data_IF_142629375592
#
_entry.id   IF_142629375592
#
_cell.length_a   1.000
_cell.length_b   1.000
_cell.length_c   1.000
_cell.angle_alpha   90.00
_cell.angle_beta   90.00
_cell.angle_gamma   90.00
#
_symmetry.space_group_name_H-M   'P 1'
#
loop_
_entity.id
_entity.type
_entity.pdbx_description
1 polymer ?
#
# COMPACT_ATOMS: atom_id res chain seq x y z
N UNK A 1 7.92 17.45 1.20
CA UNK A 1 7.10 15.54 0.93
C UNK A 1 6.13 16.45 0.15
N UNK A 2 5.35 15.46 -0.33
CA UNK A 2 4.09 15.69 -1.19
C UNK A 2 2.52 15.74 -0.46
N UNK A 3 2.06 16.90 -0.88
CA UNK A 3 0.93 17.31 -0.12
C UNK A 3 -0.46 16.08 -0.49
N UNK A 4 -0.71 15.21 -1.25
CA UNK A 4 -1.55 14.49 -2.02
C UNK A 4 -1.26 13.14 -2.34
N UNK A 5 -1.75 12.12 -2.12
CA UNK A 5 -1.91 11.32 -2.29
C UNK A 5 -1.52 10.77 -4.10
N UNK A 6 -1.46 11.64 -4.56
CA UNK A 6 -1.58 12.06 -6.52
C UNK A 6 -0.33 12.61 -6.43
N UNK A 7 0.68 12.91 -5.92
CA UNK A 7 1.62 14.31 -6.09
C UNK A 7 2.38 13.57 -5.31
N UNK A 8 2.26 12.14 -4.48
CA UNK A 8 3.56 11.02 -3.83
C UNK A 8 4.44 10.41 -4.95
N UNK A 9 5.64 11.14 -5.27
CA UNK A 9 6.11 11.32 -6.52
C UNK A 9 7.17 9.52 -6.15
N UNK A 10 7.35 8.80 -6.59
CA UNK A 10 7.95 7.35 -6.58
C UNK A 10 7.47 6.59 -5.36
N UNK A 11 6.46 6.28 -5.49
CA UNK A 11 5.81 5.67 -4.40
C UNK A 11 4.89 4.36 -4.61
N UNK A 12 4.91 3.59 -3.95
CA UNK A 12 3.68 2.41 -4.57
C UNK A 12 2.11 2.73 -4.37
N UNK A 13 2.18 3.76 -4.01
CA UNK A 13 0.74 4.31 -3.94
C UNK A 13 0.63 5.09 -4.94
N UNK A 14 1.44 6.10 -5.57
CA UNK A 14 1.41 7.06 -6.63
C UNK A 14 1.04 5.67 -7.77
N UNK A 15 2.29 4.36 -7.70
CA UNK A 15 2.18 3.65 -9.22
C UNK A 15 0.81 3.08 -8.84
N UNK A 16 0.16 2.70 -7.77
CA UNK A 16 -1.36 2.16 -7.94
C UNK A 16 -1.86 2.70 -8.32
N UNK A 17 -2.59 4.17 -7.85
CA UNK A 17 -3.22 4.62 -8.47
C UNK A 17 -3.52 5.10 -9.72
N UNK A 18 -2.03 5.49 -10.18
CA UNK A 18 -2.01 5.54 -12.02
C UNK A 18 -2.15 4.52 -13.14
N UNK A 19 -1.70 3.14 -12.37
CA UNK A 19 -2.21 1.69 -12.89
C UNK A 19 -4.04 1.58 -12.61
N UNK A 20 -4.36 1.94 -11.48
CA UNK A 20 -5.95 1.90 -11.64
C UNK A 20 -6.76 2.71 -12.47
N UNK A 21 -6.30 4.11 -12.61
CA UNK A 21 -6.92 5.79 -12.79
C UNK A 21 -6.70 4.40 -14.88
N UNK A 22 -5.75 4.13 -15.13
CA UNK A 22 -5.61 3.68 -16.20
C UNK A 22 -6.86 2.46 -16.74
N UNK A 23 -6.88 1.65 -16.06
CA UNK A 23 -7.75 0.42 -15.99
C UNK A 23 -8.94 0.93 -16.10
N UNK A 24 -9.37 1.41 -15.53
CA UNK A 24 -11.05 2.21 -15.04
C UNK A 24 -11.19 3.12 -16.59
N UNK A 25 -10.58 3.98 -17.17
CA UNK A 25 -10.56 4.44 -18.68
C UNK A 25 -10.25 3.75 -19.75
N UNK A 26 -9.90 2.36 -19.08
CA UNK A 26 -9.61 1.21 -20.49
C UNK A 26 -11.29 0.92 -20.64
N UNK A 27 -11.48 0.09 -19.11
CA UNK A 27 -12.81 -0.59 -18.88
C UNK A 27 -14.40 0.40 -19.31
N UNK A 28 -13.73 1.98 -19.34
CA UNK A 28 -15.40 2.80 -19.95
C UNK A 28 -15.43 2.87 -21.29
N UNK A 29 -14.02 2.44 -22.26
CA UNK A 29 -13.56 2.36 -23.14
C UNK A 29 -14.17 1.66 -24.16
N UNK A 30 -14.34 0.58 -23.27
CA UNK A 30 -14.85 -0.82 -23.99
C UNK A 30 -16.09 -1.16 -23.88
N UNK A 31 -17.07 -0.68 -22.76
CA UNK A 31 -18.60 -0.62 -22.75
C UNK A 31 -18.97 0.33 -23.57
N UNK A 32 -18.15 1.53 -23.94
CA UNK A 32 -18.92 2.19 -24.70
C UNK A 32 -18.38 1.82 -26.26
N UNK A 33 -17.70 0.68 -26.50
CA UNK A 33 -17.53 0.60 -27.96
C UNK A 33 -17.89 -0.77 -28.22
N UNK A 34 -19.19 -1.34 -28.75
CA UNK A 34 -19.54 -2.98 -28.68
C UNK A 34 -19.12 -3.74 -29.15
N UNK A 35 -18.27 -3.28 -30.34
CA UNK A 35 -17.01 -4.32 -31.19
C UNK A 35 -15.73 -4.19 -31.23
N UNK A 36 -14.87 -3.74 -30.74
CA UNK A 36 -13.31 -3.62 -30.50
C UNK A 36 -12.69 -5.11 -29.76
N UNK A 37 -12.26 -5.74 -30.03
CA UNK A 37 -11.25 -6.76 -29.54
C UNK A 37 -10.12 -6.32 -29.01
N UNK A 38 -9.37 -5.77 -28.36
CA UNK A 38 -8.24 -4.82 -27.56
C UNK A 38 -7.04 -5.89 -27.60
N UNK A 39 -6.27 -5.72 -28.33
CA UNK A 39 -4.98 -6.67 -27.94
C UNK A 39 -4.13 -6.56 -26.80
N UNK A 40 -4.27 -5.35 -26.43
CA UNK A 40 -3.70 -5.23 -24.99
C UNK A 40 -4.64 -4.90 -23.73
N UNK A 41 -4.69 -5.52 -22.90
CA UNK A 41 -5.46 -5.24 -21.38
C UNK A 41 -4.35 -4.53 -20.36
N UNK A 42 -4.90 -3.24 -19.96
CA UNK A 42 -3.84 -2.98 -18.37
C UNK A 42 -4.56 -3.72 -17.40
N UNK A 43 -3.60 -4.26 -16.37
CA UNK A 43 -3.78 -4.74 -15.71
C UNK A 43 -4.62 -3.84 -14.77
N UNK A 44 -5.30 -4.17 -13.43
CA UNK A 44 -5.52 -3.28 -12.53
C UNK A 44 -4.49 -2.69 -11.59
N UNK A 45 -3.60 -3.27 -11.42
CA UNK A 45 -2.40 -3.17 -10.67
C UNK A 45 -1.31 -3.04 -10.98
N UNK A 46 0.51 -2.45 -10.68
CA UNK A 46 1.58 -2.63 -10.91
C UNK A 46 1.85 -3.86 -11.24
N UNK A 47 2.47 -4.30 -11.92
CA UNK A 47 3.19 -5.46 -12.11
C UNK A 47 4.94 -5.82 -11.35
N UNK A 48 5.12 -4.98 -11.06
CA UNK A 48 6.95 -4.67 -9.94
C UNK A 48 5.84 -4.60 -8.76
N UNK A 49 4.70 -4.33 -8.01
CA UNK A 49 4.27 -4.60 -7.09
C UNK A 49 3.71 -5.89 -6.61
N UNK A 50 3.11 -6.53 -5.35
CA UNK A 50 2.78 -7.38 -4.98
C UNK A 50 1.34 -7.41 -5.21
N UNK A 51 0.53 -8.28 -5.62
CA UNK A 51 -0.77 -7.77 -5.87
C UNK A 51 -1.82 -8.26 -4.74
N UNK A 52 -2.69 -7.23 -4.53
CA UNK A 52 -4.10 -7.78 -3.11
C UNK A 52 -4.91 -9.15 -3.46
N UNK A 53 -4.98 -9.77 -2.84
CA UNK A 53 -5.50 -11.20 -2.63
C UNK A 53 -6.14 -11.42 -1.48
N UNK A 54 -6.76 -12.56 -1.29
CA UNK A 54 -7.13 -13.35 -0.31
C UNK A 54 -6.43 -13.69 0.38
N UNK A 55 -6.89 -14.16 1.58
CA UNK A 55 -5.57 -14.45 3.05
C UNK A 55 -4.99 -15.99 2.58
N UNK A 56 -6.10 -16.82 1.72
CA UNK A 56 -5.05 -18.18 1.52
C UNK A 56 -4.11 -17.92 0.09
N UNK A 57 -4.49 -16.76 -0.90
CA UNK A 57 -3.71 -16.68 -1.88
C UNK A 57 -2.20 -16.54 -1.74
N UNK A 58 -1.26 -17.34 -1.71
CA UNK A 58 0.30 -17.21 -1.91
C UNK A 58 0.69 -16.10 -2.47
N UNK A 59 1.40 -15.56 -2.06
CA UNK A 59 2.52 -14.09 -2.94
C UNK A 59 1.13 -13.12 -2.92
N UNK A 60 0.58 -13.18 -2.19
CA UNK A 60 -0.46 -11.77 -2.18
C UNK A 60 -0.51 -10.71 -1.08
N UNK A 61 -0.94 -9.70 -0.79
CA UNK A 61 -0.97 -9.41 0.86
C UNK A 61 -2.46 -9.03 0.82
N UNK A 62 -3.26 -9.92 1.26
CA UNK A 62 -4.85 -9.79 2.01
C UNK A 62 -5.37 -8.51 2.42
N UNK A 63 -5.31 -7.78 1.46
CA UNK A 63 -5.83 -6.10 1.44
C UNK A 63 -6.73 -5.86 0.02
N UNK A 64 -7.98 -5.43 0.20
CA UNK A 64 -8.53 -4.48 -0.89
C UNK A 64 -7.58 -3.03 -1.24
N UNK A 65 -7.46 -2.79 -2.67
CA UNK A 65 -6.90 -1.59 -3.14
C UNK A 65 -7.61 -0.52 -2.10
N UNK A 66 -9.00 -0.58 -2.19
CA UNK A 66 -9.45 0.54 -1.22
C UNK A 66 -9.11 0.88 -0.12
N UNK A 67 -9.54 -0.89 0.62
CA UNK A 67 -8.48 -0.40 2.20
C UNK A 67 -7.35 0.07 2.41
N UNK A 68 -6.47 -0.47 1.46
CA UNK A 68 -5.25 0.16 1.13
C UNK A 68 -5.19 2.00 0.72
N UNK A 69 -5.74 2.21 0.25
CA UNK A 69 -5.71 3.35 0.36
C UNK A 69 -6.64 4.46 1.10
N UNK A 70 -7.61 3.96 2.02
CA UNK A 70 -8.49 4.34 2.98
C UNK A 70 -7.19 3.94 4.28
N UNK A 71 -6.70 3.41 4.71
CA UNK A 71 -5.33 3.20 5.56
C UNK A 71 -3.93 4.23 5.23
N UNK A 72 -3.61 4.36 3.97
CA UNK A 72 -2.64 5.40 4.02
C UNK A 72 -3.28 6.21 4.15
N UNK A 73 -4.38 6.78 3.63
CA UNK A 73 -4.83 8.19 3.30
C UNK A 73 -5.16 8.71 4.97
N UNK A 74 -5.95 8.00 5.83
CA UNK A 74 -5.81 7.89 7.62
C UNK A 74 -4.77 8.51 8.51
N UNK A 75 -3.70 7.46 7.88
CA UNK A 75 -2.33 7.36 8.57
C UNK A 75 -1.85 8.86 7.91
N UNK A 76 -1.84 9.51 6.74
CA UNK A 76 -1.21 10.33 6.42
C UNK A 76 -1.87 11.67 7.31
N UNK A 77 -2.71 11.92 7.68
CA UNK A 77 -3.99 12.56 8.36
C UNK A 77 -3.43 13.18 10.00
N UNK A 78 -3.44 11.55 10.35
CA UNK A 78 -2.54 11.51 11.52
C UNK A 78 -0.84 12.13 11.44
N UNK A 79 -0.25 11.93 10.83
CA UNK A 79 1.35 12.31 11.03
C UNK A 79 1.02 13.96 10.58
N UNK A 80 -0.06 14.40 9.65
CA UNK A 80 -0.03 16.01 8.74
C UNK A 80 -1.41 16.23 9.24
N UNK A 81 -2.10 16.73 10.26
CA UNK A 81 -3.17 17.17 10.47
C UNK A 81 -3.95 18.35 9.46
N UNK A 82 -2.85 19.19 9.27
CA UNK A 82 -3.34 20.46 7.96
C UNK A 82 -3.50 19.91 6.35
N UNK A 83 -3.39 18.21 6.49
CA UNK A 83 -3.42 18.21 4.80
C UNK A 83 -4.87 18.26 4.70
N UNK A 84 -4.69 19.09 3.06
CA UNK A 84 -5.59 19.65 2.58
C UNK A 84 -7.11 18.01 2.02
N UNK A 85 -8.17 18.31 1.99
CA UNK A 85 -9.56 17.50 1.57
C UNK A 85 -10.24 17.43 2.49
N UNK A 86 -11.83 16.67 2.49
CA UNK A 86 -12.57 16.18 3.28
C UNK A 86 -12.67 15.10 3.29
N UNK A 87 -12.54 13.95 4.40
CA UNK A 87 -12.16 12.62 4.86
C UNK A 87 -12.77 12.39 5.77
N UNK A 88 -13.47 11.24 6.28
CA UNK A 88 -14.33 10.53 7.21
C UNK A 88 -13.14 10.34 8.49
N UNK A 89 -13.05 11.03 9.81
CA UNK A 89 -12.39 10.32 11.30
C UNK A 89 -12.53 9.11 11.44
N UNK A 90 -13.43 8.30 10.75
CA UNK A 90 -13.33 7.14 10.84
C UNK A 90 -11.82 5.70 10.76
N UNK A 91 -11.86 5.37 12.10
CA UNK A 91 -10.74 3.98 11.61
C UNK A 91 -11.14 3.39 10.72
N UNK A 92 -10.00 2.90 9.44
CA UNK A 92 -10.05 1.91 8.91
C UNK A 92 -10.17 0.65 9.51
N UNK A 93 -11.70 0.10 9.01
CA UNK A 93 -11.88 -1.06 9.35
C UNK A 93 -11.14 -2.32 9.33
N UNK A 94 -9.58 -2.40 8.65
CA UNK A 94 -8.63 -3.13 8.05
C UNK A 94 -7.90 -3.26 9.18
N UNK A 95 -7.36 -2.50 10.33
CA UNK A 95 -7.00 -1.90 11.54
C UNK A 95 -7.46 -3.48 12.57
N UNK A 96 -8.64 -3.47 12.72
CA UNK A 96 -9.50 -4.13 13.68
C UNK A 96 -9.47 -5.91 12.53
N UNK A 97 -9.26 -5.75 11.69
CA UNK A 97 -9.65 -6.94 10.65
C UNK A 97 -8.54 -7.89 11.53
N UNK A 98 -6.99 -6.81 11.23
CA UNK A 98 -5.33 -7.60 11.09
C UNK A 98 -5.46 -7.38 12.75
N UNK A 99 -6.41 -7.24 13.57
CA UNK A 99 -6.02 -7.32 15.01
C UNK A 99 -5.21 -6.53 15.73
N UNK A 100 -5.01 -5.53 14.66
CA UNK A 100 -3.70 -4.17 14.88
C UNK A 100 -4.19 -3.03 15.99
N UNK A 101 -3.94 -2.72 16.88
CA UNK A 101 -4.90 -1.65 18.04
C UNK A 101 -4.22 0.02 17.44
N UNK A 102 -4.81 0.62 17.20
CA UNK A 102 -5.02 2.23 16.66
C UNK A 102 -3.92 2.33 17.30
N UNK A 103 -3.50 2.97 18.82
CA UNK A 103 -2.17 3.38 19.21
C UNK A 103 -1.38 2.52 18.85
N UNK A 104 -1.01 1.36 18.65
CA UNK A 104 -0.08 0.81 18.38
C UNK A 104 0.36 0.61 16.75
N UNK A 105 -0.77 0.93 16.16
CA UNK A 105 -0.11 1.74 14.67
C UNK A 105 0.23 3.14 14.45
N UNK A 106 -0.34 4.02 14.87
CA UNK A 106 0.03 5.66 15.51
C UNK A 106 1.57 5.47 15.92
N UNK A 107 1.98 4.49 16.85
CA UNK A 107 3.38 4.50 17.31
C UNK A 107 4.07 4.04 16.45
N UNK A 108 3.59 3.57 15.87
CA UNK A 108 4.51 2.52 14.60
C UNK A 108 4.65 3.50 13.31
N UNK A 109 3.27 4.03 12.86
CA UNK A 109 3.80 4.70 11.52
C UNK A 109 4.62 6.63 11.86
N UNK A 110 4.47 6.63 13.13
CA UNK A 110 5.10 8.17 13.58
C UNK A 110 6.90 7.31 13.81
N UNK A 111 7.23 6.49 14.50
CA UNK A 111 8.37 6.13 14.59
C UNK A 111 9.16 5.67 13.73
N UNK A 112 8.14 4.90 12.34
CA UNK A 112 8.56 3.86 11.69
C UNK A 112 10.17 3.82 11.20
N UNK A 113 10.60 4.80 10.70
CA UNK A 113 12.37 5.48 10.74
C UNK A 113 13.11 4.51 11.91
N UNK A 114 12.60 4.66 12.79
CA UNK A 114 13.30 4.97 14.28
C UNK A 114 13.48 3.50 14.73
N UNK A 115 12.61 2.66 14.75
CA UNK A 115 12.12 1.15 14.77
C UNK A 115 12.83 0.71 14.25
N UNK A 116 12.12 0.42 12.73
CA UNK A 116 12.59 0.07 11.32
C UNK A 116 13.76 0.74 10.79
N UNK A 117 14.90 -0.02 10.29
CA UNK A 117 15.58 0.93 9.45
C UNK A 117 15.18 1.10 7.70
N UNK A 118 15.58 -0.06 7.00
CA UNK A 118 15.51 -0.03 6.01
C UNK A 118 14.25 -1.38 5.57
N UNK A 119 14.34 -2.03 6.67
CA UNK A 119 14.03 -3.75 6.67
C UNK A 119 12.92 -3.56 8.03
N UNK A 120 11.83 -4.48 7.64
CA UNK A 120 10.67 -4.62 8.81
C UNK A 120 10.05 -6.22 8.74
N UNK A 121 10.09 -6.99 9.38
CA UNK A 121 9.62 -8.24 9.78
C UNK A 121 9.93 -9.02 10.65
N UNK A 122 10.15 -10.29 10.96
CA UNK A 122 10.32 -11.04 12.27
C UNK A 122 11.74 -11.15 12.19
N UNK A 123 12.23 -11.60 13.07
CA UNK A 123 13.67 -12.08 12.88
C UNK A 123 14.63 -12.90 12.22
N UNK A 124 13.70 -14.21 12.32
CA UNK A 124 14.19 -14.86 11.01
C UNK A 124 14.17 -14.42 9.96
N UNK A 125 13.16 -13.71 9.26
CA UNK A 125 13.01 -13.01 8.02
C UNK A 125 14.13 -12.10 7.56
N UNK A 126 14.36 -11.10 8.47
CA UNK A 126 15.92 -10.39 8.58
C UNK A 126 16.74 -11.04 8.62
N UNK A 127 17.68 -11.70 9.48
CA UNK A 127 18.22 -12.60 9.52
C UNK A 127 18.45 -13.56 7.89
N UNK A 128 17.57 -13.82 7.21
CA UNK A 128 17.25 -14.26 6.09
C UNK A 128 17.72 -13.51 5.12
N UNK A 129 17.73 -12.42 5.21
CA UNK A 129 17.51 -11.14 4.08
C UNK A 129 19.07 -10.43 4.57
N UNK A 130 19.45 -10.15 5.74
CA UNK A 130 20.22 -9.76 6.07
C UNK A 130 21.58 -10.54 5.33
N UNK A 131 21.62 -12.03 5.41
CA UNK A 131 22.65 -13.29 5.15
C UNK A 131 22.35 -13.13 3.02
N UNK A 132 21.54 -12.63 2.94
CA UNK A 132 21.40 -12.84 0.99
C UNK A 132 22.07 -11.49 0.46
N UNK A 133 22.26 -10.55 1.23
CA UNK A 133 23.07 -9.30 0.97
C UNK A 133 24.25 -9.42 1.54
N UNK A 134 24.60 -10.40 2.22
CA UNK A 134 25.91 -10.60 2.54
C UNK A 134 26.38 -9.58 3.66
N UNK A 135 25.11 -9.31 4.58
CA UNK A 135 25.30 -8.78 6.02
C UNK A 135 25.18 -9.86 7.13
N UNK A 136 25.60 -9.38 8.36
CA UNK A 136 25.51 -9.87 9.26
C UNK A 136 23.78 -9.96 10.42
N UNK A 137 23.01 -8.93 9.98
CA UNK A 137 21.89 -7.90 11.11
C UNK A 137 21.89 -7.37 10.45
N UNK A 138 20.34 -6.93 10.47
CA UNK A 138 19.52 -5.81 9.80
C UNK A 138 18.69 -5.33 11.30
N UNK A 139 18.66 -4.27 11.40
CA UNK A 139 17.99 -3.31 12.33
C UNK A 139 16.14 -3.65 12.09
N UNK A 140 15.19 -3.65 13.04
CA UNK A 140 13.85 -3.68 12.43
C UNK A 140 13.23 -4.49 12.63
N UNK A 141 13.52 -5.64 13.91
CA UNK A 141 12.55 -6.65 14.31
C UNK A 141 11.62 -6.18 14.72
N UNK A 142 10.15 -6.80 14.42
CA UNK A 142 8.88 -6.00 15.05
C UNK A 142 8.51 -7.33 16.03
#
# INVERSE_FOLDING_TARGET
MAGSLLGSDFTSIQERIKQYQSFKKQQYKLKNKVNKTSDFNVLQQPKALMSFGLTADRNTVPFTLFDYLSLADFSSRIIQPNKRGAVSSEIPKILTVLNIEIDSWINTIQHFRRQYANFAGSKSSLMKCAHSHNHSWYKGCA
#
